data_IF_022085523112
#
_entry.id   IF_022085523112
#
_cell.length_a   1.000
_cell.length_b   1.000
_cell.length_c   1.000
_cell.angle_alpha   90.00
_cell.angle_beta   90.00
_cell.angle_gamma   90.00
#
_symmetry.space_group_name_H-M   'P 1'
#
loop_
_entity.id
_entity.type
_entity.pdbx_description
1 polymer ?
#
# COMPACT_ATOMS: atom_id res chain seq x y z
N UNK A 1 21.16 0.94 -7.36
CA UNK A 1 19.46 0.73 -6.85
C UNK A 1 19.11 0.33 -7.80
N UNK A 2 18.63 -0.54 -7.49
CA UNK A 2 17.18 -0.80 -8.76
C UNK A 2 15.85 -0.42 -7.89
N UNK A 3 15.48 0.46 -9.28
CA UNK A 3 14.39 1.09 -9.24
C UNK A 3 13.32 -0.33 -9.28
N UNK A 4 12.42 -0.06 -8.29
CA UNK A 4 11.36 -0.99 -8.05
C UNK A 4 10.43 -0.29 -8.73
N UNK A 5 9.56 -1.33 -9.55
CA UNK A 5 8.57 -0.75 -10.42
C UNK A 5 7.35 -0.64 -9.08
N UNK A 6 6.51 0.31 -9.62
CA UNK A 6 5.17 0.22 -9.20
C UNK A 6 3.97 -0.68 -8.98
N UNK A 7 4.15 -1.77 -9.36
CA UNK A 7 3.80 -3.33 -9.40
C UNK A 7 4.95 -3.50 -8.17
N UNK A 8 5.92 -3.32 -7.70
CA UNK A 8 6.91 -4.66 -6.96
C UNK A 8 6.26 -4.10 -5.82
N UNK A 9 6.18 -2.23 -5.50
CA UNK A 9 5.28 -1.50 -4.73
C UNK A 9 4.23 -2.36 -4.10
N UNK A 10 3.42 -2.52 -4.62
CA UNK A 10 2.02 -2.83 -4.67
C UNK A 10 1.81 -3.88 -4.29
N UNK A 11 2.61 -5.06 -4.98
CA UNK A 11 2.93 -6.55 -4.59
C UNK A 11 3.10 -6.20 -2.83
N UNK A 12 4.16 -5.94 -2.85
CA UNK A 12 4.81 -5.61 -1.69
C UNK A 12 3.73 -5.25 -0.25
N UNK A 13 3.00 -3.76 -0.76
CA UNK A 13 1.96 -3.79 -0.05
C UNK A 13 0.80 -4.55 0.45
N UNK A 14 0.40 -5.33 -0.61
CA UNK A 14 -0.14 -6.69 -0.51
C UNK A 14 0.08 -7.77 -0.02
N UNK A 15 1.56 -7.78 0.05
CA UNK A 15 1.78 -8.77 1.13
C UNK A 15 1.66 -8.57 2.65
N UNK A 16 2.12 -7.14 2.85
CA UNK A 16 1.91 -6.81 4.51
C UNK A 16 0.86 -6.86 5.11
N UNK A 17 0.14 -6.08 4.19
CA UNK A 17 -1.87 -6.46 4.59
C UNK A 17 -2.13 -7.55 4.81
N UNK A 18 -1.63 -8.66 3.69
CA UNK A 18 -2.07 -10.63 4.50
C UNK A 18 -1.17 -10.64 5.47
N UNK A 19 -0.60 -10.46 6.06
CA UNK A 19 0.87 -10.77 7.00
C UNK A 19 -0.28 -9.71 8.25
N UNK A 20 -0.23 -8.53 8.07
CA UNK A 20 -0.99 -8.18 9.39
C UNK A 20 -2.23 -8.59 9.05
N UNK A 21 -3.48 -8.96 8.56
CA UNK A 21 -4.36 -9.77 8.69
C UNK A 21 -4.31 -11.19 9.35
N UNK A 22 -3.19 -12.02 9.20
CA UNK A 22 -2.82 -12.99 10.01
C UNK A 22 -2.44 -13.00 11.31
N UNK A 23 -1.44 -11.64 11.31
CA UNK A 23 -1.73 -11.34 12.86
C UNK A 23 -2.78 -10.66 13.54
N UNK A 24 -3.79 -10.43 13.41
CA UNK A 24 -4.77 -9.58 13.79
C UNK A 24 -6.23 -10.74 14.00
N UNK A 25 -5.94 -11.79 13.62
CA UNK A 25 -6.90 -13.59 13.53
C UNK A 25 -5.85 -14.25 14.72
N UNK A 26 -4.25 -13.94 14.57
CA UNK A 26 -3.77 -14.83 16.03
C UNK A 26 -3.50 -14.02 16.88
N UNK A 27 -3.83 -12.51 17.06
CA UNK A 27 -4.25 -11.81 18.39
C UNK A 27 -5.30 -12.60 19.69
N UNK A 28 -4.49 -13.19 21.08
CA UNK A 28 -5.83 -13.25 21.77
C UNK A 28 -6.34 -12.13 22.57
N UNK A 29 -6.05 -10.92 22.36
CA UNK A 29 -6.16 -10.05 22.78
C UNK A 29 -6.64 -9.00 21.83
N UNK A 30 -7.90 -8.58 21.63
CA UNK A 30 -7.84 -7.60 20.38
C UNK A 30 -8.36 -5.64 20.75
N UNK A 31 -8.37 -5.88 22.61
CA UNK A 31 -8.28 -4.80 23.24
C UNK A 31 -7.07 -4.66 24.46
N UNK A 32 -5.98 -5.11 23.92
CA UNK A 32 -4.70 -4.51 24.10
C UNK A 32 -4.45 -3.29 23.51
N UNK A 33 -4.10 -2.47 24.26
CA UNK A 33 -4.21 -1.10 23.73
C UNK A 33 -2.68 -0.98 22.85
N UNK A 34 -1.53 -1.27 22.83
CA UNK A 34 -0.76 -1.46 22.20
C UNK A 34 -0.75 -2.61 20.80
N UNK A 35 -1.94 -3.38 20.62
CA UNK A 35 -2.43 -3.94 19.77
C UNK A 35 -2.92 -2.79 19.08
N UNK A 36 -3.74 -2.21 19.44
CA UNK A 36 -4.95 -0.87 19.14
C UNK A 36 -4.01 -0.05 18.52
N UNK A 37 -2.92 0.18 19.12
CA UNK A 37 -1.93 1.37 18.84
C UNK A 37 -1.20 0.71 16.92
N UNK A 38 -0.71 -0.24 17.27
CA UNK A 38 0.13 -0.80 16.15
C UNK A 38 -0.89 -1.43 14.76
N UNK A 39 -2.52 -1.33 15.34
CA UNK A 39 -3.33 -1.24 14.20
C UNK A 39 -3.85 0.42 13.51
N UNK A 40 -3.73 1.19 14.41
CA UNK A 40 -3.99 2.32 13.67
C UNK A 40 -2.77 2.73 12.92
N UNK A 41 -1.54 2.26 13.35
CA UNK A 41 -0.51 2.93 12.69
C UNK A 41 -0.11 1.97 11.38
N UNK A 42 -0.48 0.96 11.42
CA UNK A 42 -0.59 0.07 10.24
C UNK A 42 -1.58 0.58 8.94
N UNK A 43 -2.65 0.63 9.77
CA UNK A 43 -4.04 1.74 8.61
C UNK A 43 -2.79 2.82 8.44
N UNK A 44 -2.73 4.06 9.12
CA UNK A 44 -2.10 5.14 8.34
C UNK A 44 -0.89 4.79 7.78
N UNK A 45 -0.21 3.99 7.70
CA UNK A 45 0.96 3.44 6.76
C UNK A 45 0.14 3.08 5.24
N UNK A 46 -0.93 2.13 5.51
CA UNK A 46 -1.61 1.51 4.34
C UNK A 46 -1.80 2.46 3.37
N UNK A 47 -2.87 3.47 4.18
CA UNK A 47 -3.38 4.78 3.47
C UNK A 47 -2.02 5.75 3.07
N UNK A 48 -1.25 6.03 3.40
CA UNK A 48 -0.29 6.87 2.76
C UNK A 48 0.43 6.14 1.86
N UNK A 49 0.61 4.80 1.83
CA UNK A 49 1.47 4.23 0.67
C UNK A 49 0.76 3.64 -0.88
N UNK A 50 -0.66 3.99 -0.14
CA UNK A 50 -1.44 3.87 -1.55
C UNK A 50 -2.13 5.48 -1.73
N UNK A 51 -1.79 6.19 -1.09
CA UNK A 51 -2.11 7.66 -1.88
C UNK A 51 -0.70 8.07 -2.52
N UNK A 52 0.66 7.95 -2.15
CA UNK A 52 1.88 7.36 -3.01
C UNK A 52 2.09 6.87 -4.17
N UNK A 53 0.95 6.08 -3.95
CA UNK A 53 1.07 4.80 -5.67
C UNK A 53 0.12 5.22 -6.32
N UNK A 54 -0.88 6.00 -6.18
CA UNK A 54 -1.94 6.91 -6.54
C UNK A 54 -1.32 7.63 -7.28
N UNK A 55 -1.10 8.83 -6.43
CA UNK A 55 -0.23 9.98 -7.19
C UNK A 55 0.85 9.36 -8.18
N UNK A 56 1.49 8.74 -7.91
CA UNK A 56 3.01 7.49 -9.05
C UNK A 56 2.04 7.33 -9.95
N UNK A 57 0.59 6.63 -10.37
CA UNK A 57 0.48 6.54 -10.88
C UNK A 57 -0.28 7.18 -11.98
N UNK A 58 0.10 8.49 -12.17
CA UNK A 58 -0.68 9.74 -13.20
C UNK A 58 0.88 9.27 -14.09
N UNK A 59 2.06 9.01 -13.82
CA UNK A 59 2.99 8.63 -15.18
C UNK A 59 2.56 7.38 -16.23
N UNK A 60 1.61 7.28 -15.96
CA UNK A 60 1.10 6.51 -17.23
C UNK A 60 0.25 7.35 -17.74
N UNK A 61 -0.04 8.55 -18.02
CA UNK A 61 -0.18 9.28 -19.57
C UNK A 61 -0.16 8.95 -20.68
N UNK A 62 -0.69 8.07 -21.37
CA UNK A 62 -1.21 7.98 -22.15
C UNK A 62 -0.49 8.99 -23.23
N UNK A 63 0.36 8.52 -24.21
CA UNK A 63 0.86 10.22 -24.80
C UNK A 63 -0.64 9.95 -26.12
N UNK A 64 -1.12 11.13 -25.53
CA UNK A 64 -2.28 11.70 -26.78
C UNK A 64 -2.46 10.97 -27.76
N UNK A 65 -2.61 10.19 -28.64
CA UNK A 65 -2.61 10.09 -29.83
C UNK A 65 -2.97 11.15 -31.18
N UNK A 66 -1.23 11.54 -31.34
CA UNK A 66 -1.18 12.67 -31.90
C UNK A 66 -1.99 12.72 -33.55
N UNK A 67 -3.01 12.96 -33.37
CA UNK A 67 -4.10 12.62 -34.76
C UNK A 67 -3.40 13.55 -35.69
N UNK A 68 -2.84 13.25 -36.83
CA UNK A 68 -2.13 13.96 -37.63
C UNK A 68 -3.44 14.39 -38.27
N UNK A 69 -3.30 15.75 -38.84
CA UNK A 69 -3.57 16.37 -39.87
C UNK A 69 -2.37 17.18 -40.54
#
# INVERSE_FOLDING_TARGET
MKNKSCIDEMDELLNQIADFKKLVKSSPDKSDPRFVQEYRLFKQHVEWVSEDLTASSYIVDHPKRVAKH
#
